data_IF_837666425025
#
_entry.id   IF_837666425025
#
_cell.length_a   1.000
_cell.length_b   1.000
_cell.length_c   1.000
_cell.angle_alpha   90.00
_cell.angle_beta   90.00
_cell.angle_gamma   90.00
#
_symmetry.space_group_name_H-M   'P 1'
#
loop_
_entity.id
_entity.type
_entity.pdbx_description
1 polymer ?
#
# COMPACT_ATOMS: atom_id res chain seq x y z
N UNK A 1 12.48 1.70 14.28
CA UNK A 1 12.55 3.47 13.25
C UNK A 1 13.82 3.72 13.04
N UNK A 2 14.68 3.87 13.90
CA UNK A 2 16.05 3.90 13.60
C UNK A 2 17.22 3.28 12.78
N UNK A 3 16.51 1.52 12.61
CA UNK A 3 17.21 0.98 11.32
C UNK A 3 16.94 1.86 9.93
N UNK A 4 15.99 2.75 9.80
CA UNK A 4 15.18 3.52 8.56
C UNK A 4 16.53 4.55 8.51
N UNK A 5 17.44 4.70 7.16
CA UNK A 5 18.15 5.52 6.95
C UNK A 5 18.06 7.01 7.08
N UNK A 6 18.95 7.29 8.04
CA UNK A 6 18.46 9.18 7.83
C UNK A 6 18.71 9.85 6.71
N UNK A 7 17.63 11.06 6.18
CA UNK A 7 17.35 12.03 5.16
C UNK A 7 16.10 11.37 4.12
N UNK A 8 16.01 9.81 4.41
CA UNK A 8 15.16 9.64 3.28
C UNK A 8 13.64 9.89 3.62
N UNK A 9 12.63 9.53 2.69
CA UNK A 9 11.35 9.85 3.02
C UNK A 9 10.40 8.38 3.42
N UNK A 10 11.26 7.54 3.73
CA UNK A 10 10.88 6.19 3.96
C UNK A 10 9.96 6.47 5.92
N UNK A 11 8.57 6.18 5.55
CA UNK A 11 8.21 5.69 6.98
C UNK A 11 7.65 3.82 7.12
N UNK A 12 7.96 3.88 8.56
CA UNK A 12 7.13 2.78 8.75
C UNK A 12 5.66 3.03 9.14
N UNK A 13 5.13 1.71 8.54
CA UNK A 13 3.19 1.86 9.27
C UNK A 13 3.47 0.23 9.97
N UNK A 14 2.14 0.27 10.38
CA UNK A 14 1.71 -0.79 10.65
C UNK A 14 0.46 -1.70 9.71
N UNK A 15 -0.39 -2.64 10.20
CA UNK A 15 -1.00 -3.19 9.59
C UNK A 15 -2.92 -3.86 10.39
N UNK A 16 -3.33 -4.23 9.16
CA UNK A 16 -4.68 -4.91 9.79
C UNK A 16 -4.53 -6.06 10.78
N UNK A 17 -3.28 -6.32 10.94
CA UNK A 17 -2.74 -8.32 11.95
C UNK A 17 -2.66 -8.03 13.05
N UNK A 18 -3.31 -7.56 13.70
CA UNK A 18 -3.69 -6.77 15.15
C UNK A 18 -4.47 -7.97 16.14
N UNK A 19 -3.94 -7.74 17.45
CA UNK A 19 -4.61 -8.30 18.45
C UNK A 19 -5.80 -8.32 18.80
N UNK A 20 -7.38 -9.08 18.25
CA UNK A 20 -8.32 -8.78 18.71
C UNK A 20 -8.97 -7.98 19.66
N UNK A 21 -9.47 -6.86 19.69
CA UNK A 21 -9.77 -6.11 20.05
C UNK A 21 -8.97 -4.89 20.97
N UNK A 22 -7.51 -5.17 20.86
CA UNK A 22 -6.52 -4.61 20.94
C UNK A 22 -5.88 -3.44 20.24
N UNK A 23 -6.46 -3.56 18.95
CA UNK A 23 -6.15 -2.58 17.80
C UNK A 23 -5.80 -1.20 18.06
N UNK A 24 -6.59 -0.41 19.34
CA UNK A 24 -6.48 0.92 18.96
C UNK A 24 -5.58 1.27 20.09
N UNK A 25 -4.33 0.42 20.85
CA UNK A 25 -3.84 0.43 21.75
C UNK A 25 -2.60 0.11 21.38
N UNK A 26 -2.64 -0.95 20.52
CA UNK A 26 -1.54 -1.25 19.35
C UNK A 26 -1.03 -0.39 18.75
N UNK A 27 -1.92 0.46 17.98
CA UNK A 27 -1.77 1.21 16.38
C UNK A 27 -1.44 3.01 17.54
N UNK A 28 -1.58 3.06 19.10
CA UNK A 28 -0.98 4.13 19.41
C UNK A 28 0.21 3.64 19.65
N UNK A 29 0.77 2.55 20.16
CA UNK A 29 1.92 2.17 20.55
C UNK A 29 3.39 2.42 19.34
N UNK A 30 2.40 1.84 17.94
CA UNK A 30 3.03 2.23 16.88
C UNK A 30 3.64 3.70 16.57
N UNK A 31 2.78 4.20 17.34
CA UNK A 31 2.67 6.17 17.27
C UNK A 31 3.93 6.58 18.34
N UNK A 32 3.97 6.06 19.15
CA UNK A 32 4.68 6.46 19.99
C UNK A 32 5.79 6.08 19.99
N UNK A 33 6.55 4.92 19.37
CA UNK A 33 7.38 4.20 18.92
C UNK A 33 7.94 4.76 17.49
N UNK A 34 7.31 6.32 17.10
CA UNK A 34 7.70 7.07 15.67
C UNK A 34 7.12 6.74 14.50
N UNK A 35 6.39 5.54 14.28
CA UNK A 35 6.27 4.85 12.94
C UNK A 35 4.60 5.69 12.81
N UNK A 36 4.29 5.05 11.80
CA UNK A 36 2.83 5.69 11.22
C UNK A 36 2.06 4.82 11.27
N UNK A 37 0.73 5.32 11.41
CA UNK A 37 -0.56 4.53 10.99
C UNK A 37 -0.85 4.00 9.50
N UNK A 38 -1.15 2.78 9.44
CA UNK A 38 -1.84 2.99 7.87
C UNK A 38 -3.14 2.60 8.25
N UNK A 39 -4.17 2.60 7.10
CA UNK A 39 -5.74 2.52 7.20
C UNK A 39 -6.81 1.50 8.90
N UNK A 40 -6.82 2.76 8.98
CA UNK A 40 -7.69 1.78 11.03
C UNK A 40 -8.44 0.72 10.62
N UNK A 41 -9.54 0.62 9.17
CA UNK A 41 -10.60 -0.41 9.21
C UNK A 41 -10.63 -0.30 7.42
N UNK A 42 -11.70 -1.14 7.28
CA UNK A 42 -12.28 -1.47 5.58
C UNK A 42 -12.54 -0.44 5.20
N UNK A 43 -12.99 0.70 6.51
CA UNK A 43 -14.17 2.13 5.91
C UNK A 43 -13.04 3.15 5.76
N UNK A 44 -12.15 3.46 6.14
CA UNK A 44 -11.74 4.28 6.09
C UNK A 44 -10.23 4.43 4.59
N UNK A 45 -10.02 3.61 4.10
CA UNK A 45 -9.18 3.24 2.67
C UNK A 45 -9.74 2.17 1.88
N UNK A 46 -9.77 2.28 0.62
CA UNK A 46 -9.55 1.23 -0.16
C UNK A 46 -8.44 0.60 -0.67
N UNK A 47 -7.98 -0.46 -0.39
CA UNK A 47 -6.93 -1.67 -0.60
C UNK A 47 -7.62 -2.78 -1.12
N UNK A 48 -7.25 -2.90 -2.37
CA UNK A 48 -7.17 -4.16 -3.64
C UNK A 48 -5.98 -4.47 -3.62
N UNK A 49 -6.78 -5.97 -2.93
CA UNK A 49 -5.79 -7.23 -2.97
C UNK A 49 -5.71 -8.06 -4.50
N UNK A 50 -4.81 -9.16 -4.27
CA UNK A 50 -4.76 -10.04 -5.47
C UNK A 50 -6.44 -11.34 -5.75
N UNK A 51 -7.49 -10.84 -4.62
CA UNK A 51 -8.19 -11.44 -4.83
C UNK A 51 -9.43 -10.79 -4.96
N UNK A 52 -9.15 -9.40 -5.52
CA UNK A 52 -10.46 -8.47 -5.90
C UNK A 52 -9.80 -8.20 -7.07
N UNK A 53 -8.54 -7.97 -7.43
CA UNK A 53 -8.15 -8.00 -8.96
C UNK A 53 -8.79 -9.37 -9.80
N UNK A 54 -8.70 -10.36 -9.28
CA UNK A 54 -9.55 -12.05 -9.57
C UNK A 54 -10.79 -11.53 -9.86
N UNK A 55 -11.65 -10.99 -8.73
CA UNK A 55 -12.85 -10.55 -8.78
C UNK A 55 -13.09 -9.58 -10.18
N UNK A 56 -12.57 -8.70 -10.15
CA UNK A 56 -12.93 -7.88 -10.96
C UNK A 56 -12.50 -7.78 -12.72
N UNK A 57 -11.61 -9.21 -12.74
CA UNK A 57 -11.47 -9.24 -14.06
C UNK A 57 -10.00 -8.49 -14.38
N UNK A 58 -8.96 -8.06 -13.79
CA UNK A 58 -7.76 -7.09 -13.68
C UNK A 58 -7.59 -5.91 -12.86
N UNK A 59 -5.85 -5.46 -13.22
CA UNK A 59 -6.13 -4.54 -11.79
C UNK A 59 -6.89 -3.00 -12.30
N UNK A 60 -6.56 -2.85 -13.76
CA UNK A 60 -7.56 -1.56 -13.95
C UNK A 60 -8.70 -1.86 -13.90
N UNK A 61 -9.50 -3.01 -14.09
CA UNK A 61 -11.31 -2.69 -13.97
C UNK A 61 -11.11 -2.81 -12.40
N UNK A 62 -10.36 -3.55 -11.55
CA UNK A 62 -10.60 -2.90 -10.26
C UNK A 62 -10.24 -2.22 -9.76
N UNK A 63 -9.28 -1.00 -9.89
CA UNK A 63 -9.04 0.18 -9.74
C UNK A 63 -10.06 1.25 -10.13
N UNK A 64 -11.00 0.80 -11.78
CA UNK A 64 -11.39 1.97 -12.15
C UNK A 64 -13.16 1.70 -11.38
N UNK A 65 -13.34 0.64 -10.99
CA UNK A 65 -14.46 0.03 -10.10
C UNK A 65 -14.55 0.65 -8.92
N UNK A 66 -13.41 0.93 -7.66
CA UNK A 66 -13.30 0.93 -6.63
C UNK A 66 -13.51 2.75 -6.94
N UNK A 67 -12.77 3.71 -7.94
CA UNK A 67 -12.68 4.92 -7.80
C UNK A 67 -14.32 5.47 -7.93
N UNK A 68 -15.06 4.52 -8.72
CA UNK A 68 -16.44 5.17 -9.38
C UNK A 68 -17.26 4.76 -7.88
N UNK A 69 -17.03 4.25 -7.22
CA UNK A 69 -17.91 3.94 -5.99
C UNK A 69 -17.46 4.32 -4.59
N UNK A 70 -15.89 4.28 -4.55
CA UNK A 70 -15.22 5.51 -3.63
C UNK A 70 -15.92 6.88 -3.13
N UNK A 71 -15.83 7.18 -1.88
CA UNK A 71 -15.52 8.68 -1.68
C UNK A 71 -14.50 9.62 -2.69
N UNK A 72 -14.64 11.17 -2.85
CA UNK A 72 -13.66 11.09 -3.79
C UNK A 72 -12.73 11.81 -2.46
N UNK A 73 -12.69 11.74 -1.47
CA UNK A 73 -11.95 12.07 -0.19
C UNK A 73 -10.95 10.46 0.21
N UNK A 74 -11.47 9.37 0.13
CA UNK A 74 -10.87 8.17 -0.42
C UNK A 74 -9.48 7.81 -1.29
N UNK A 75 -8.75 7.37 -0.09
CA UNK A 75 -7.13 6.62 -1.60
C UNK A 75 -7.75 5.44 -1.86
N UNK A 76 -7.19 4.97 -3.37
CA UNK A 76 -7.40 3.89 -3.60
C UNK A 76 -5.68 3.43 -3.93
N UNK A 77 -5.75 2.34 -3.13
CA UNK A 77 -4.30 1.42 -2.91
C UNK A 77 -4.61 0.09 -3.74
N UNK A 78 -3.55 -0.34 -4.19
CA UNK A 78 -3.18 -1.85 -5.14
C UNK A 78 -2.15 -2.52 -4.72
N UNK A 79 -2.60 -3.84 -4.57
CA UNK A 79 -1.19 -4.63 -4.27
C UNK A 79 -1.13 -5.01 -5.67
N UNK A 80 0.54 -4.95 -5.74
CA UNK A 80 1.14 -5.59 -7.32
C UNK A 80 2.23 -6.67 -6.54
N UNK A 81 2.28 -7.43 -7.51
CA UNK A 81 3.49 -8.79 -7.58
C UNK A 81 4.61 -8.65 -8.62
N UNK A 82 4.06 -8.01 -9.77
CA UNK A 82 5.34 -7.92 -11.26
C UNK A 82 5.46 -6.40 -11.02
N UNK A 83 6.53 -6.27 -12.43
CA UNK A 83 6.50 -4.60 -12.36
C UNK A 83 5.12 -4.52 -13.87
N UNK A 84 4.95 -5.36 -14.68
CA UNK A 84 4.07 -5.28 -15.54
C UNK A 84 2.21 -4.42 -15.01
N UNK A 85 2.24 -5.26 -13.36
CA UNK A 85 1.01 -5.14 -12.61
C UNK A 85 1.42 -3.82 -12.43
N UNK A 86 2.64 -3.38 -11.63
CA UNK A 86 2.87 -1.48 -11.46
C UNK A 86 2.34 -1.19 -12.13
N UNK A 87 2.97 -0.76 -13.26
CA UNK A 87 2.39 0.34 -14.79
C UNK A 87 1.11 0.30 -14.93
N UNK A 88 0.33 -0.98 -15.16
CA UNK A 88 -0.89 -1.23 -15.16
C UNK A 88 -1.62 -0.42 -13.91
N UNK A 89 -1.37 -0.74 -12.78
CA UNK A 89 -2.13 -0.02 -11.86
C UNK A 89 -1.82 1.82 -11.66
N UNK A 90 -0.69 2.28 -11.94
CA UNK A 90 0.31 3.35 -12.59
C UNK A 90 -1.00 4.26 -13.35
N UNK A 91 -0.98 3.05 -14.69
CA UNK A 91 -1.94 3.58 -16.00
C UNK A 91 -3.77 4.07 -15.02
N UNK A 92 -4.16 2.84 -14.99
CA UNK A 92 -5.59 3.06 -13.67
C UNK A 92 -5.46 4.27 -12.66
N UNK A 93 -4.39 4.97 -12.68
CA UNK A 93 -4.51 5.77 -11.31
C UNK A 93 -4.46 5.78 -9.94
N UNK A 94 -4.37 4.62 -9.46
CA UNK A 94 -4.00 4.59 -8.05
C UNK A 94 -3.04 5.65 -7.03
N UNK A 95 -3.70 5.87 -6.23
CA UNK A 95 -2.92 6.82 -4.98
C UNK A 95 -1.59 5.86 -4.44
N UNK A 96 -1.67 5.06 -4.01
CA UNK A 96 -0.96 4.12 -3.19
C UNK A 96 -0.85 2.63 -4.16
N UNK A 97 0.69 2.39 -4.71
CA UNK A 97 0.69 1.06 -5.07
C UNK A 97 1.47 0.36 -3.97
N UNK A 98 1.17 -1.00 -3.20
CA UNK A 98 1.69 -1.62 -2.67
C UNK A 98 2.45 -2.81 -3.13
N UNK A 99 3.68 -3.17 -3.22
CA UNK A 99 5.04 -3.76 -3.86
C UNK A 99 4.64 -5.13 -2.85
N UNK A 100 4.24 -6.27 -3.08
CA UNK A 100 3.81 -7.42 -2.19
C UNK A 100 5.13 -8.33 -2.92
N UNK A 101 6.08 -8.85 -1.46
CA UNK A 101 7.06 -9.39 -1.33
C UNK A 101 8.27 -9.82 -3.08
N UNK A 102 8.27 -8.19 -3.46
CA UNK A 102 9.45 -8.15 -4.06
C UNK A 102 10.48 -8.17 -3.68
N UNK A 103 11.68 -8.43 -4.12
CA UNK A 103 13.20 -8.37 -4.29
C UNK A 103 13.63 -6.41 -3.96
N UNK A 104 14.93 -6.80 -3.26
CA UNK A 104 15.63 -5.18 -3.55
C UNK A 104 15.55 -4.53 -4.89
N UNK A 105 16.20 -5.44 -5.87
CA UNK A 105 16.45 -5.00 -7.34
C UNK A 105 14.88 -4.35 -7.99
N UNK A 106 13.93 -5.28 -8.07
CA UNK A 106 12.52 -5.22 -8.17
C UNK A 106 12.17 -3.82 -7.65
N UNK A 107 12.06 -3.65 -6.39
CA UNK A 107 11.46 -2.70 -5.52
C UNK A 107 12.49 -1.18 -6.08
N UNK A 108 13.94 -1.01 -6.41
CA UNK A 108 14.68 -0.11 -7.16
C UNK A 108 14.10 0.29 -8.26
N UNK A 109 13.86 -0.79 -9.34
CA UNK A 109 13.16 -0.62 -10.12
C UNK A 109 11.88 -0.06 -10.35
N UNK A 110 11.10 -0.24 -9.86
CA UNK A 110 9.82 -0.12 -9.52
C UNK A 110 9.86 1.25 -8.88
N UNK A 111 10.66 1.74 -8.12
CA UNK A 111 10.81 2.99 -7.38
C UNK A 111 11.21 4.79 -8.88
N UNK A 112 11.94 3.31 -9.63
CA UNK A 112 12.42 4.30 -11.06
C UNK A 112 11.10 4.63 -11.88
N UNK A 113 10.73 3.14 -12.20
CA UNK A 113 8.98 3.69 -13.39
C UNK A 113 8.24 4.17 -12.57
N UNK A 114 7.95 4.51 -11.25
CA UNK A 114 6.94 5.34 -10.64
C UNK A 114 7.18 6.63 -10.86
N UNK A 115 8.52 6.80 -11.09
CA UNK A 115 8.62 8.57 -11.14
C UNK A 115 7.66 9.84 -10.20
N UNK A 116 7.52 9.53 -8.92
CA UNK A 116 6.63 9.73 -7.81
C UNK A 116 4.89 9.80 -8.52
N UNK A 117 4.79 9.03 -9.23
CA UNK A 117 2.68 9.41 -10.34
C UNK A 117 2.33 8.60 -8.70
N UNK A 118 3.00 7.70 -7.67
CA UNK A 118 1.98 7.09 -6.90
C UNK A 118 3.24 7.11 -5.33
N UNK A 119 2.19 6.99 -4.53
CA UNK A 119 3.18 6.56 -3.19
C UNK A 119 3.50 4.99 -3.46
N UNK A 120 4.96 4.91 -3.19
CA UNK A 120 4.86 3.17 -3.05
C UNK A 120 4.97 2.87 -1.47
N UNK A 121 4.32 1.67 -1.30
CA UNK A 121 4.48 0.58 0.05
C UNK A 121 5.36 -0.85 0.11
N UNK A 122 6.08 -0.60 0.24
CA UNK A 122 6.95 -1.99 0.04
C UNK A 122 6.18 -2.73 1.41
N UNK A 123 5.76 -3.97 1.18
CA UNK A 123 5.01 -5.70 2.11
C UNK A 123 5.65 -6.52 1.98
N UNK A 124 5.37 -7.16 3.10
CA UNK A 124 6.04 -8.90 3.09
C UNK A 124 7.34 -8.79 3.22
N UNK A 125 7.77 -9.90 3.87
CA UNK A 125 9.01 -10.27 3.97
C UNK A 125 9.82 -8.89 5.14
N UNK A 126 9.71 -8.51 5.38
CA UNK A 126 10.14 -6.93 5.90
C UNK A 126 11.33 -7.50 7.11
N UNK A 127 12.40 -7.31 6.96
CA UNK A 127 13.78 -7.29 8.25
C UNK A 127 14.69 -6.72 7.93
#
# INVERSE_FOLDING_TARGET
VDAVPEGTRTRITDTRKTTPGLRLFERYAVRAGGAKNHRNDLSSAVLIKDNHVVAAGGIKPAIERARARAPHTSRVECEVDTLEQLEEALAAGADIIMLDNMDTPTVEEAVRLTRGRALLEASGGIT
#
